data_IF_377651411502
#
_entry.id   IF_377651411502
#
_cell.length_a   1.000
_cell.length_b   1.000
_cell.length_c   1.000
_cell.angle_alpha   90.00
_cell.angle_beta   90.00
_cell.angle_gamma   90.00
#
_symmetry.space_group_name_H-M   'P 1'
#
loop_
_entity.id
_entity.type
_entity.pdbx_description
1 polymer ?
#
# COMPACT_ATOMS: atom_id res chain seq x y z
N UNK A 1 -47.73 -12.38 -10.70
CA UNK A 1 -46.47 -12.48 -9.96
C UNK A 1 -46.60 -13.96 -9.97
N UNK A 2 -45.18 -14.37 -11.09
CA UNK A 2 -44.69 -16.19 -11.03
C UNK A 2 -43.57 -16.15 -9.92
N UNK A 3 -43.41 -16.94 -9.04
CA UNK A 3 -42.34 -17.17 -8.50
C UNK A 3 -41.32 -18.56 -8.71
N UNK A 4 -40.07 -17.56 -9.24
CA UNK A 4 -39.05 -18.24 -10.46
C UNK A 4 -37.76 -18.76 -9.14
N UNK A 5 -37.93 -20.43 -8.88
CA UNK A 5 -37.49 -21.25 -8.39
C UNK A 5 -36.01 -21.06 -8.61
N UNK A 6 -34.98 -20.53 -7.55
CA UNK A 6 -34.13 -20.38 -7.88
C UNK A 6 -33.18 -21.75 -7.45
N UNK A 7 -32.35 -22.31 -8.70
CA UNK A 7 -31.51 -23.28 -8.52
C UNK A 7 -30.22 -22.76 -8.60
N UNK A 8 -29.13 -23.92 -7.40
CA UNK A 8 -28.34 -23.53 -6.99
C UNK A 8 -27.04 -23.72 -7.75
N UNK A 9 -26.18 -22.80 -8.12
CA UNK A 9 -24.83 -22.33 -9.40
C UNK A 9 -23.73 -23.38 -8.76
N UNK A 10 -23.86 -24.17 -7.61
CA UNK A 10 -22.82 -24.50 -6.85
C UNK A 10 -22.56 -25.56 -7.37
N UNK A 11 -22.98 -26.52 -8.00
CA UNK A 11 -22.54 -27.55 -8.35
C UNK A 11 -21.75 -27.99 -9.77
N UNK A 12 -22.08 -26.70 -10.47
CA UNK A 12 -21.54 -27.07 -11.92
C UNK A 12 -19.82 -26.96 -12.03
N UNK A 13 -19.22 -25.88 -10.77
CA UNK A 13 -18.02 -25.69 -10.64
C UNK A 13 -16.95 -27.00 -10.46
N UNK A 14 -17.74 -27.80 -9.54
CA UNK A 14 -17.19 -29.12 -9.29
C UNK A 14 -16.72 -30.04 -9.99
N UNK A 15 -17.34 -30.29 -10.87
CA UNK A 15 -17.63 -31.18 -12.28
C UNK A 15 -16.31 -30.78 -13.37
N UNK A 16 -16.22 -29.78 -13.55
CA UNK A 16 -15.19 -29.18 -14.60
C UNK A 16 -13.78 -29.04 -14.03
N UNK A 17 -13.54 -29.01 -12.88
CA UNK A 17 -12.22 -28.72 -12.55
C UNK A 17 -11.50 -29.91 -11.75
N UNK A 18 -11.94 -31.65 -12.05
CA UNK A 18 -10.97 -32.36 -11.25
C UNK A 18 -10.76 -32.62 -10.13
N UNK A 19 -10.92 -32.10 -9.43
CA UNK A 19 -10.48 -31.79 -7.99
C UNK A 19 -11.56 -33.17 -7.00
N UNK A 20 -10.49 -33.98 -6.61
CA UNK A 20 -10.82 -34.87 -5.79
C UNK A 20 -11.92 -34.73 -4.82
N UNK A 21 -12.68 -35.16 -3.74
CA UNK A 21 -13.43 -34.86 -3.17
C UNK A 21 -12.75 -34.95 -1.76
N UNK A 22 -12.26 -34.15 -0.91
CA UNK A 22 -11.46 -34.57 0.48
C UNK A 22 -12.22 -36.37 1.54
N UNK A 23 -11.45 -36.55 1.82
CA UNK A 23 -11.72 -38.10 2.41
C UNK A 23 -12.04 -37.85 3.76
N UNK A 24 -13.56 -38.24 3.85
CA UNK A 24 -14.38 -38.20 4.90
C UNK A 24 -13.61 -38.89 6.01
N UNK A 25 -13.28 -38.01 7.10
CA UNK A 25 -13.34 -38.62 8.50
C UNK A 25 -14.46 -38.85 9.49
N UNK A 26 -14.60 -39.64 9.78
CA UNK A 26 -15.76 -40.30 10.92
C UNK A 26 -15.95 -39.31 11.80
N UNK A 27 -16.68 -38.11 12.08
CA UNK A 27 -17.68 -37.88 13.20
C UNK A 27 -18.11 -38.41 14.04
N UNK A 28 -17.88 -38.58 15.52
CA UNK A 28 -18.49 -38.88 16.50
C UNK A 28 -19.82 -37.84 16.77
N UNK A 29 -20.96 -38.79 16.59
CA UNK A 29 -22.10 -37.99 17.07
C UNK A 29 -22.04 -37.56 18.41
N UNK A 30 -22.20 -35.99 19.01
CA UNK A 30 -22.83 -35.72 20.60
C UNK A 30 -24.00 -35.12 20.11
N UNK A 31 -24.84 -35.97 20.54
CA UNK A 31 -26.36 -35.08 21.07
C UNK A 31 -26.39 -33.67 22.01
N UNK A 32 -26.91 -32.88 21.00
CA UNK A 32 -27.30 -31.82 21.67
C UNK A 32 -28.48 -31.09 22.94
N UNK A 33 -28.65 -31.77 23.72
CA UNK A 33 -29.40 -31.41 25.12
C UNK A 33 -29.26 -30.15 24.89
N UNK A 34 -30.69 -29.62 25.18
CA UNK A 34 -30.98 -27.88 25.80
C UNK A 34 -31.36 -27.58 26.65
N UNK A 35 -30.29 -26.86 27.15
CA UNK A 35 -30.47 -26.24 29.19
C UNK A 35 -30.32 -24.56 28.81
N UNK A 36 -31.33 -23.65 29.23
CA UNK A 36 -31.32 -22.15 29.53
C UNK A 36 -30.76 -22.44 30.43
N UNK A 37 -29.65 -21.13 30.27
CA UNK A 37 -29.16 -19.78 31.58
C UNK A 37 -28.42 -20.07 33.00
N UNK A 38 -27.31 -20.06 32.54
CA UNK A 38 -26.71 -19.13 33.79
C UNK A 38 -25.55 -18.72 33.97
N UNK A 39 -25.00 -17.19 34.31
CA UNK A 39 -24.22 -16.80 34.37
C UNK A 39 -22.85 -17.69 34.99
N UNK A 40 -21.44 -17.74 34.41
CA UNK A 40 -20.87 -18.43 34.77
C UNK A 40 -19.98 -17.92 36.02
N UNK A 41 -19.40 -17.40 36.99
CA UNK A 41 -18.76 -17.08 38.12
C UNK A 41 -17.17 -18.10 38.23
N UNK A 42 -16.18 -17.22 37.50
CA UNK A 42 -15.10 -17.89 37.40
C UNK A 42 -14.55 -18.29 38.69
N UNK A 43 -14.33 -19.01 39.71
CA UNK A 43 -14.03 -19.30 41.02
C UNK A 43 -12.57 -20.11 40.68
N UNK A 44 -11.65 -19.15 41.03
CA UNK A 44 -10.16 -19.76 40.65
C UNK A 44 -9.73 -20.27 42.13
N UNK A 45 -9.89 -21.11 42.54
CA UNK A 45 -8.59 -21.84 44.30
C UNK A 45 -7.41 -21.53 43.70
N UNK A 46 -6.76 -20.40 44.61
CA UNK A 46 -5.26 -20.31 44.73
C UNK A 46 -4.88 -20.85 46.21
N UNK A 47 -3.87 -21.82 46.63
CA UNK A 47 -4.07 -21.85 48.55
C UNK A 47 -2.72 -20.87 48.70
N UNK A 48 -4.02 -20.06 49.97
CA UNK A 48 -3.32 -19.68 50.57
C UNK A 48 -1.40 -20.25 51.69
N UNK A 49 -0.52 -19.66 51.40
CA UNK A 49 0.39 -19.76 52.40
C UNK A 49 0.50 -17.93 53.03
N UNK A 50 0.91 -18.06 54.23
CA UNK A 50 0.88 -17.41 55.42
C UNK A 50 1.24 -16.20 55.50
N UNK A 51 1.13 -15.01 56.02
CA UNK A 51 1.98 -13.87 56.78
C UNK A 51 2.45 -12.59 55.91
N UNK A 52 1.32 -11.69 55.96
CA UNK A 52 2.08 -10.35 56.63
C UNK A 52 0.80 -9.16 55.93
N UNK A 53 0.28 -8.31 57.11
CA UNK A 53 -0.97 -7.43 56.42
C UNK A 53 -0.29 -6.39 56.03
N UNK A 54 -0.99 -6.09 54.66
CA UNK A 54 -1.23 -5.39 54.18
C UNK A 54 -2.67 -4.74 53.42
N UNK A 55 -2.76 -3.49 54.17
CA UNK A 55 -4.63 -2.53 53.41
C UNK A 55 -4.02 -2.36 52.38
N UNK A 56 -5.23 -2.70 51.44
CA UNK A 56 -5.13 -2.65 49.75
C UNK A 56 -6.43 -1.89 50.00
N UNK A 57 -6.75 -0.80 49.81
CA UNK A 57 -8.16 0.28 49.03
C UNK A 57 -8.19 0.36 47.99
N UNK A 58 -9.59 -0.38 47.31
CA UNK A 58 -10.09 -0.54 46.50
C UNK A 58 -11.32 -0.03 45.64
N UNK A 59 -10.53 1.49 44.64
CA UNK A 59 -11.72 2.42 44.17
C UNK A 59 -12.24 1.81 43.24
N UNK A 60 -13.92 1.63 43.23
CA UNK A 60 -14.65 1.10 42.22
C UNK A 60 -15.58 2.34 41.81
N UNK A 61 -15.11 2.79 40.17
CA UNK A 61 -15.65 3.74 39.79
C UNK A 61 -16.66 3.03 38.82
N UNK A 62 -17.87 3.73 39.25
CA UNK A 62 -19.30 3.37 38.75
C UNK A 62 -19.60 3.42 37.38
N UNK A 63 -19.27 2.13 36.61
CA UNK A 63 -20.02 2.39 35.09
C UNK A 63 -21.70 3.24 34.79
N UNK A 64 -21.23 3.60 33.35
CA UNK A 64 -22.71 4.10 32.91
C UNK A 64 -23.57 3.27 32.23
N UNK A 65 -24.31 3.33 32.52
CA UNK A 65 -25.70 2.31 32.21
C UNK A 65 -26.51 3.26 31.25
N UNK A 66 -26.21 2.99 30.19
CA UNK A 66 -27.46 3.06 28.98
C UNK A 66 -29.06 3.22 29.44
N UNK A 67 -29.94 3.97 29.68
CA UNK A 67 -31.37 3.94 29.33
C UNK A 67 -31.75 5.07 28.32
N UNK A 68 -32.04 4.20 27.11
CA UNK A 68 -33.44 5.33 26.62
C UNK A 68 -34.14 4.97 27.22
N UNK A 69 -35.20 6.36 27.37
CA UNK A 69 -36.65 6.43 27.17
C UNK A 69 -36.96 8.07 27.07
N UNK A 70 -37.67 8.33 25.29
CA UNK A 70 -38.66 9.50 25.52
C UNK A 70 -39.71 9.67 26.71
N UNK A 71 -39.46 11.90 26.44
CA UNK A 71 -40.71 12.47 26.12
C UNK A 71 -40.16 13.69 26.02
N UNK A 72 -40.34 14.89 25.61
CA UNK A 72 -41.76 16.26 25.51
C UNK A 72 -41.24 16.89 26.58
N UNK A 73 -40.46 18.00 25.97
CA UNK A 73 -41.49 19.57 26.53
C UNK A 73 -40.89 20.79 25.51
N UNK A 74 -41.46 21.32 24.62
CA UNK A 74 -41.89 22.75 23.80
C UNK A 74 -40.93 23.51 24.09
N UNK A 75 -40.25 23.78 22.64
CA UNK A 75 -39.53 25.36 22.69
C UNK A 75 -39.92 26.06 21.61
N UNK A 76 -40.59 27.28 21.18
CA UNK A 76 -41.07 27.66 19.99
C UNK A 76 -40.59 29.30 20.23
N UNK A 77 -39.91 29.46 19.30
CA UNK A 77 -39.61 30.68 18.61
C UNK A 77 -39.69 30.82 16.83
N UNK A 78 -40.76 31.32 16.35
CA UNK A 78 -40.97 32.63 15.65
C UNK A 78 -40.42 32.61 14.31
N UNK A 79 -40.80 32.61 13.25
CA UNK A 79 -40.61 32.51 11.97
C UNK A 79 -41.00 34.24 11.61
N UNK A 80 -40.40 34.94 11.22
CA UNK A 80 -40.97 36.15 10.35
C UNK A 80 -40.16 35.68 8.94
N UNK A 81 -41.52 35.85 8.01
CA UNK A 81 -41.15 36.18 6.39
C UNK A 81 -41.63 37.36 6.16
N UNK A 82 -41.38 38.51 5.69
CA UNK A 82 -41.85 39.24 4.74
C UNK A 82 -40.32 39.34 3.79
N UNK A 83 -40.34 40.49 2.68
CA UNK A 83 -41.74 40.37 1.63
C UNK A 83 -40.77 40.93 0.65
N UNK A 84 -40.78 40.27 -1.29
CA UNK A 84 -40.40 40.24 -2.35
C UNK A 84 -40.18 42.33 -2.73
N UNK A 85 -39.42 41.89 -3.56
CA UNK A 85 -39.70 42.99 -5.33
C UNK A 85 -38.41 42.59 -6.01
N UNK A 86 -38.19 42.78 -7.34
CA UNK A 86 -38.11 42.86 -8.40
C UNK A 86 -36.49 43.71 -8.67
N UNK A 87 -35.92 43.47 -9.26
CA UNK A 87 -34.43 44.48 -9.93
C UNK A 87 -33.50 43.64 -10.47
N UNK A 88 -33.25 44.26 -11.79
CA UNK A 88 -32.25 43.44 -13.51
C UNK A 88 -31.08 44.15 -12.36
N UNK A 89 -29.79 43.46 -12.88
CA UNK A 89 -28.60 44.07 -13.67
C UNK A 89 -27.59 43.32 -12.82
N UNK A 90 -26.57 43.28 -13.80
CA UNK A 90 -24.88 42.78 -13.50
C UNK A 90 -24.12 41.98 -12.87
N UNK A 91 -24.14 40.72 -13.77
CA UNK A 91 -22.50 40.25 -13.52
C UNK A 91 -21.89 39.98 -12.75
N UNK A 92 -20.98 38.68 -12.73
CA UNK A 92 -20.37 38.48 -11.48
C UNK A 92 -18.74 39.21 -11.69
N UNK A 93 -18.04 39.39 -10.33
CA UNK A 93 -16.34 39.43 -10.07
C UNK A 93 -15.94 38.45 -10.25
N UNK A 94 -14.99 38.46 -11.74
CA UNK A 94 -13.70 37.72 -11.68
C UNK A 94 -13.34 38.18 -10.64
N UNK A 95 -12.40 37.50 -9.83
CA UNK A 95 -11.08 37.79 -9.48
C UNK A 95 -9.97 37.44 -9.94
N UNK A 96 -9.39 38.36 -11.21
CA UNK A 96 -8.51 37.95 -11.77
C UNK A 96 -7.04 38.27 -10.84
N UNK A 97 -6.45 37.03 -10.66
CA UNK A 97 -4.86 37.75 -10.53
C UNK A 97 -3.73 37.87 -11.76
N UNK A 98 -3.51 38.81 -12.10
CA UNK A 98 -2.40 39.26 -12.95
C UNK A 98 -0.79 39.09 -12.33
N UNK A 99 -0.13 38.90 -13.00
CA UNK A 99 1.41 38.67 -13.04
C UNK A 99 2.42 39.52 -12.56
N UNK A 100 3.05 39.11 -11.77
CA UNK A 100 4.58 39.46 -12.16
C UNK A 100 5.46 38.71 -12.49
N UNK A 101 6.06 38.73 -13.74
CA UNK A 101 7.48 38.07 -14.27
C UNK A 101 8.20 39.02 -14.46
N UNK A 102 9.25 39.20 -13.58
CA UNK A 102 10.37 39.74 -14.26
C UNK A 102 11.29 38.95 -15.03
N UNK A 103 11.78 39.40 -16.57
CA UNK A 103 12.31 38.97 -17.18
C UNK A 103 13.66 40.08 -17.41
N UNK A 104 14.58 39.53 -17.22
CA UNK A 104 15.94 40.62 -17.56
C UNK A 104 16.25 39.93 -18.92
N UNK A 105 16.13 41.11 -19.92
CA UNK A 105 17.11 40.92 -21.12
C UNK A 105 18.63 40.52 -21.51
N UNK A 106 19.05 39.79 -22.09
CA UNK A 106 20.60 40.27 -22.30
C UNK A 106 20.67 39.46 -24.02
N UNK A 107 20.36 40.07 -25.13
CA UNK A 107 20.91 40.65 -26.36
C UNK A 107 22.26 40.28 -26.43
N UNK A 108 22.74 39.93 -27.02
CA UNK A 108 24.30 40.04 -28.17
C UNK A 108 24.13 38.79 -28.95
N UNK A 109 24.12 39.06 -30.24
CA UNK A 109 24.42 38.94 -31.81
C UNK A 109 25.28 37.49 -32.10
N UNK A 110 24.06 36.84 -33.37
CA UNK A 110 24.73 36.02 -34.36
C UNK A 110 25.78 36.84 -35.27
N UNK A 111 26.61 36.19 -35.68
CA UNK A 111 26.27 36.06 -37.22
C UNK A 111 26.62 34.51 -38.04
N UNK A 112 25.68 34.16 -38.42
CA UNK A 112 25.51 33.74 -40.07
C UNK A 112 26.50 32.72 -40.68
N UNK A 113 25.88 31.53 -41.08
CA UNK A 113 26.40 31.43 -42.51
C UNK A 113 27.28 30.08 -42.89
N UNK A 114 26.83 29.22 -43.34
CA UNK A 114 26.79 28.16 -44.30
C UNK A 114 26.26 26.77 -44.35
N UNK A 115 25.66 26.64 -45.94
CA UNK A 115 24.57 25.65 -46.07
C UNK A 115 25.26 24.01 -46.58
N UNK A 116 25.01 22.86 -46.74
CA UNK A 116 24.40 22.35 -47.67
C UNK A 116 24.33 20.95 -47.57
N UNK A 117 22.99 20.25 -48.10
CA UNK A 117 22.81 19.17 -48.76
C UNK A 117 22.18 17.60 -47.92
N UNK A 118 21.07 17.41 -48.05
CA UNK A 118 20.69 16.35 -48.05
C UNK A 118 21.30 14.58 -47.68
N UNK A 119 20.38 14.41 -46.74
CA UNK A 119 20.12 12.81 -47.50
C UNK A 119 19.32 11.89 -46.09
N UNK A 120 18.09 10.87 -46.47
CA UNK A 120 17.06 10.99 -45.49
C UNK A 120 17.17 9.48 -44.95
N UNK A 121 16.47 9.30 -43.79
CA UNK A 121 16.27 8.08 -43.18
C UNK A 121 16.85 7.67 -42.04
N UNK A 122 16.17 8.02 -40.58
CA UNK A 122 16.08 7.44 -39.73
C UNK A 122 14.92 7.66 -38.59
N UNK A 123 13.80 6.96 -38.53
CA UNK A 123 13.12 7.01 -37.30
C UNK A 123 13.60 6.43 -36.46
N UNK A 124 13.55 7.54 -35.34
CA UNK A 124 13.95 6.76 -34.04
C UNK A 124 13.53 7.74 -32.91
N UNK A 125 12.40 7.84 -32.52
CA UNK A 125 11.94 8.71 -31.55
C UNK A 125 11.67 7.69 -30.16
N UNK A 126 12.87 7.74 -29.44
CA UNK A 126 12.72 6.64 -28.34
C UNK A 126 12.76 8.84 -27.18
N UNK A 127 12.20 9.53 -26.94
CA UNK A 127 12.00 10.53 -25.94
C UNK A 127 11.60 9.79 -24.52
N UNK A 128 12.70 9.39 -24.04
CA UNK A 128 12.69 9.03 -22.85
C UNK A 128 12.98 10.45 -22.05
N UNK A 129 12.11 10.97 -21.56
CA UNK A 129 11.96 12.19 -20.65
C UNK A 129 13.16 11.78 -19.88
N UNK A 130 14.25 12.88 -19.52
CA UNK A 130 15.52 12.78 -18.68
C UNK A 130 15.01 13.82 -17.65
N UNK A 131 14.03 13.34 -16.56
CA UNK A 131 13.41 14.49 -15.59
C UNK A 131 15.02 14.50 -14.72
N UNK A 132 15.52 15.65 -14.67
CA UNK A 132 16.56 16.10 -13.56
C UNK A 132 16.10 16.22 -12.42
N UNK A 133 16.65 15.65 -11.65
CA UNK A 133 15.89 15.08 -10.37
C UNK A 133 16.20 16.44 -9.34
N UNK A 134 15.14 17.20 -8.82
CA UNK A 134 15.41 18.23 -7.63
C UNK A 134 16.07 18.16 -6.53
N UNK A 135 17.17 18.20 -5.82
CA UNK A 135 17.71 17.88 -5.05
C UNK A 135 17.19 18.95 -3.84
N UNK A 136 16.31 18.15 -2.87
CA UNK A 136 15.87 19.29 -1.93
C UNK A 136 17.50 19.73 -0.32
N UNK A 137 17.80 20.57 -0.41
CA UNK A 137 18.39 20.73 0.99
C UNK A 137 17.60 21.53 2.15
N UNK A 138 18.10 21.02 3.55
CA UNK A 138 17.31 21.51 4.52
C UNK A 138 16.93 22.82 5.07
N UNK A 139 15.62 23.06 4.88
CA UNK A 139 15.27 24.45 5.23
C UNK A 139 14.56 24.53 6.57
N UNK A 140 13.99 25.23 7.00
CA UNK A 140 13.25 25.82 8.12
C UNK A 140 13.30 25.56 9.36
N UNK A 141 13.45 27.19 9.66
CA UNK A 141 13.50 27.11 11.83
C UNK A 141 11.90 27.11 11.89
N UNK A 142 11.02 27.26 11.41
CA UNK A 142 9.43 27.29 11.56
C UNK A 142 8.38 26.12 12.02
N UNK A 143 9.10 25.06 12.48
CA UNK A 143 8.07 23.86 12.69
C UNK A 143 6.95 23.22 11.73
N UNK A 144 6.73 24.00 10.75
CA UNK A 144 5.49 23.36 9.46
C UNK A 144 5.84 23.32 8.67
N UNK A 145 5.88 22.05 8.36
CA UNK A 145 5.83 21.27 7.11
C UNK A 145 4.75 22.07 5.88
N UNK A 146 5.12 22.57 4.90
CA UNK A 146 4.49 22.73 3.77
C UNK A 146 3.87 21.65 3.12
N UNK A 147 2.78 21.23 2.72
CA UNK A 147 1.86 19.96 2.34
C UNK A 147 2.45 19.83 0.89
N UNK A 148 3.23 20.79 0.11
CA UNK A 148 4.12 20.61 -1.02
C UNK A 148 5.43 20.07 -0.87
N UNK A 149 5.38 19.97 0.46
CA UNK A 149 6.94 19.31 0.80
C UNK A 149 6.83 17.81 1.25
N UNK A 150 5.59 17.27 1.61
CA UNK A 150 5.50 15.82 1.41
C UNK A 150 5.18 15.28 -0.04
N UNK A 151 4.20 16.23 -0.32
CA UNK A 151 4.06 15.75 -2.04
C UNK A 151 5.25 15.56 -2.88
N UNK A 152 6.11 16.68 -2.70
CA UNK A 152 7.42 16.58 -3.80
C UNK A 152 8.42 15.36 -2.81
N UNK A 153 8.18 15.28 -1.36
CA UNK A 153 9.37 14.22 -0.94
C UNK A 153 9.05 12.62 -0.97
N UNK A 154 7.61 12.33 -1.41
CA UNK A 154 7.00 11.02 -1.50
C UNK A 154 6.83 10.96 -2.30
N UNK A 155 6.83 11.53 -3.84
CA UNK A 155 6.46 11.26 -4.98
C UNK A 155 7.76 10.15 -5.41
N UNK A 156 7.47 9.36 -6.82
CA UNK A 156 8.69 8.42 -6.46
C UNK A 156 9.50 9.48 -7.71
N UNK A 157 10.80 8.99 -7.35
CA UNK A 157 11.83 8.86 -8.21
C UNK A 157 12.82 10.33 -7.44
N UNK A 158 11.59 11.31 -6.45
CA UNK A 158 12.59 12.22 -5.36
C UNK A 158 13.64 11.96 -4.58
N UNK A 159 14.71 12.55 -4.77
CA UNK A 159 15.94 12.36 -4.30
C UNK A 159 15.93 13.21 -2.71
N UNK A 160 16.07 12.41 -1.56
CA UNK A 160 15.84 13.16 -0.48
C UNK A 160 17.55 13.46 -0.16
N UNK A 161 18.00 14.21 0.65
CA UNK A 161 19.45 14.17 1.23
C UNK A 161 19.03 13.26 2.94
N UNK A 162 19.84 12.59 2.67
CA UNK A 162 19.49 11.50 4.47
C UNK A 162 21.20 11.65 5.17
N UNK A 163 21.04 12.29 6.45
CA UNK A 163 22.21 12.81 6.84
C UNK A 163 21.86 11.37 8.12
N UNK A 164 22.76 10.07 7.22
CA UNK A 164 22.97 9.02 8.30
C UNK A 164 23.96 9.35 9.60
N UNK A 165 24.10 9.44 10.52
CA UNK A 165 25.28 9.26 11.32
C UNK A 165 25.64 7.98 11.52
N UNK A 166 26.72 7.61 11.09
CA UNK A 166 27.41 6.28 10.94
C UNK A 166 27.47 6.24 12.52
N UNK A 167 26.85 5.05 13.52
CA UNK A 167 27.32 4.96 14.60
C UNK A 167 28.09 3.62 14.52
N UNK A 168 29.26 3.31 14.52
CA UNK A 168 29.94 2.46 13.81
C UNK A 168 30.60 1.09 15.01
N UNK A 169 29.29 1.02 15.62
CA UNK A 169 29.87 -0.53 16.61
C UNK A 169 28.36 -1.27 17.54
N UNK A 170 27.68 -1.28 16.72
CA UNK A 170 26.43 -2.54 17.09
C UNK A 170 26.48 -3.57 16.07
N UNK A 171 27.52 -4.39 16.21
CA UNK A 171 26.30 -6.06 15.20
C UNK A 171 25.51 -6.15 15.23
N UNK A 172 24.26 -5.43 15.99
CA UNK A 172 22.86 -6.11 16.90
C UNK A 172 21.61 -5.86 15.90
N UNK A 173 21.52 -7.10 15.74
CA UNK A 173 20.32 -7.12 14.66
C UNK A 173 18.93 -7.01 15.44
N UNK A 174 18.72 -5.76 15.29
CA UNK A 174 17.25 -4.87 15.35
C UNK A 174 16.15 -5.46 15.27
N UNK A 175 15.17 -6.09 15.85
CA UNK A 175 14.29 -6.37 15.47
C UNK A 175 13.00 -4.92 14.66
N UNK A 176 12.63 -5.29 13.76
CA UNK A 176 12.49 -3.60 12.65
C UNK A 176 10.69 -4.11 12.64
N UNK A 177 10.54 -5.63 12.81
CA UNK A 177 8.99 -5.65 12.39
C UNK A 177 8.66 -7.31 12.70
N UNK A 178 7.22 -7.44 12.98
CA UNK A 178 6.88 -8.75 13.37
C UNK A 178 5.31 -8.89 12.71
N UNK A 179 5.61 -9.67 11.72
CA UNK A 179 3.98 -10.37 11.17
C UNK A 179 3.99 -11.62 11.57
N UNK A 180 2.41 -12.05 11.33
CA UNK A 180 1.86 -13.41 11.52
C UNK A 180 3.05 -14.76 11.00
N UNK A 181 3.65 -14.43 10.47
CA UNK A 181 4.89 -15.26 9.25
C UNK A 181 6.38 -15.14 9.64
N UNK A 182 6.73 -14.06 9.86
CA UNK A 182 8.28 -13.75 9.97
C UNK A 182 8.18 -12.40 10.97
N UNK A 183 9.66 -12.04 11.64
CA UNK A 183 10.07 -11.55 12.00
C UNK A 183 11.10 -11.23 11.38
N UNK A 184 11.23 -9.72 11.40
CA UNK A 184 12.43 -8.80 10.45
C UNK A 184 13.32 -8.23 10.97
N UNK A 185 14.37 -8.30 11.48
CA UNK A 185 15.33 -7.61 11.95
C UNK A 185 16.28 -7.16 11.07
N UNK A 186 16.65 -5.67 10.98
CA UNK A 186 18.10 -4.98 10.55
C UNK A 186 19.48 -4.75 11.39
N UNK A 187 20.06 -5.60 10.33
CA UNK A 187 21.70 -5.37 10.73
C UNK A 187 21.70 -3.79 10.56
N UNK A 188 21.94 -3.04 11.51
CA UNK A 188 23.04 -1.76 11.47
C UNK A 188 24.26 -1.69 10.40
N UNK A 189 24.06 -0.62 9.27
CA UNK A 189 25.32 -0.43 8.30
C UNK A 189 25.35 -1.02 7.14
N UNK A 190 24.38 -2.50 7.23
CA UNK A 190 23.95 -2.97 5.94
C UNK A 190 22.64 -2.84 5.66
N UNK A 191 22.69 -3.01 3.96
CA UNK A 191 21.82 -2.78 2.81
C UNK A 191 20.95 -3.89 3.04
N UNK A 192 20.71 -4.85 3.73
CA UNK A 192 20.04 -5.56 3.79
C UNK A 192 19.23 -5.91 4.93
N UNK A 193 17.54 -6.73 5.05
CA UNK A 193 16.78 -7.01 6.18
C UNK A 193 17.64 -8.33 5.98
N UNK A 194 17.28 -8.99 7.53
CA UNK A 194 17.47 -10.43 7.85
C UNK A 194 15.92 -10.76 8.24
N UNK A 195 15.12 -11.87 7.49
CA UNK A 195 14.01 -12.39 7.75
C UNK A 195 13.97 -13.29 8.26
N UNK A 196 13.87 -13.69 9.42
CA UNK A 196 13.43 -14.91 10.67
C UNK A 196 11.95 -15.23 10.99
N UNK A 197 11.59 -16.10 10.42
CA UNK A 197 10.10 -16.85 10.39
C UNK A 197 10.22 -17.45 11.22
N UNK A 198 8.66 -17.84 11.83
CA UNK A 198 7.81 -18.16 12.68
C UNK A 198 7.54 -18.95 12.54
N UNK A 199 7.53 -19.46 11.65
CA UNK A 199 6.94 -20.93 10.81
C UNK A 199 8.28 -22.35 11.05
N UNK A 200 7.01 -23.36 11.40
CA UNK A 200 8.02 -24.35 11.98
C UNK A 200 7.91 -25.58 10.47
N UNK A 201 7.22 -25.26 9.78
CA UNK A 201 7.16 -25.93 8.38
C UNK A 201 8.28 -25.54 7.16
N UNK A 202 8.99 -26.32 6.80
CA UNK A 202 10.35 -25.90 5.78
C UNK A 202 9.58 -25.52 4.71
N UNK A 203 8.53 -26.73 4.54
CA UNK A 203 7.73 -26.06 2.99
C UNK A 203 7.65 -24.90 2.41
N UNK A 204 6.51 -24.51 3.54
CA UNK A 204 6.37 -22.88 3.20
C UNK A 204 7.33 -22.01 3.44
N UNK A 205 8.72 -21.64 3.76
CA UNK A 205 9.91 -21.35 3.46
C UNK A 205 10.78 -21.66 2.19
N UNK A 206 10.34 -22.88 1.50
CA UNK A 206 11.00 -23.31 0.21
C UNK A 206 9.65 -22.40 -1.01
N UNK A 207 8.51 -22.49 -0.71
CA UNK A 207 8.04 -22.08 -1.24
C UNK A 207 7.65 -20.34 -1.77
N UNK A 208 7.94 -19.43 -0.24
CA UNK A 208 8.02 -18.18 -0.76
C UNK A 208 8.96 -17.45 -1.16
N UNK A 209 9.98 -18.19 -0.65
CA UNK A 209 11.75 -18.05 -1.49
C UNK A 209 11.60 -18.44 -3.35
N UNK A 210 10.69 -19.68 -3.56
CA UNK A 210 10.53 -19.95 -4.89
C UNK A 210 9.37 -18.73 -5.21
N UNK A 211 8.67 -18.24 -4.80
CA UNK A 211 7.44 -16.72 -4.94
C UNK A 211 8.65 -16.36 -5.45
N UNK A 212 8.80 -15.69 -5.03
CA UNK A 212 9.74 -14.05 -4.39
C UNK A 212 11.14 -14.02 -5.30
N UNK A 213 11.67 -15.18 -5.96
CA UNK A 213 12.54 -15.71 -6.68
C UNK A 213 11.71 -15.72 -8.63
N UNK A 214 10.61 -16.08 -8.80
CA UNK A 214 10.14 -16.52 -10.06
C UNK A 214 9.37 -14.82 -10.20
N UNK A 215 8.90 -13.66 -8.88
CA UNK A 215 8.83 -12.40 -8.99
C UNK A 215 9.70 -11.64 -9.60
N UNK A 216 10.71 -11.95 -9.01
CA UNK A 216 11.95 -11.25 -9.35
C UNK A 216 12.51 -11.23 -10.65
N UNK A 217 12.94 -12.78 -10.92
CA UNK A 217 12.97 -12.74 -12.41
C UNK A 217 12.72 -12.15 -13.58
N UNK A 218 10.95 -12.31 -12.98
CA UNK A 218 9.92 -11.31 -14.33
C UNK A 218 10.36 -9.88 -14.24
N UNK A 219 10.66 -9.52 -13.18
CA UNK A 219 10.72 -8.24 -13.04
C UNK A 219 11.94 -8.06 -13.56
N UNK A 220 13.25 -8.32 -13.42
CA UNK A 220 14.65 -8.41 -14.83
C UNK A 220 14.33 -8.88 -15.78
N UNK A 221 13.30 -9.61 -16.14
CA UNK A 221 12.74 -9.98 -17.65
C UNK A 221 12.43 -8.65 -18.64
N UNK A 222 11.55 -8.44 -18.02
CA UNK A 222 10.07 -7.65 -18.33
C UNK A 222 9.86 -6.63 -18.02
N UNK A 223 9.88 -5.78 -16.86
CA UNK A 223 10.46 -4.50 -15.96
C UNK A 223 10.38 -3.77 -17.14
N UNK A 224 11.25 -3.44 -17.61
CA UNK A 224 12.66 -2.66 -18.22
C UNK A 224 11.58 -2.77 -20.09
N UNK A 225 11.33 -3.71 -20.39
CA UNK A 225 10.41 -3.61 -21.33
C UNK A 225 9.10 -3.09 -21.49
N UNK A 226 7.94 -3.40 -20.62
CA UNK A 226 7.17 -2.65 -20.23
C UNK A 226 6.91 -0.67 -19.39
N UNK A 227 8.46 -0.82 -19.59
CA UNK A 227 8.79 0.48 -18.64
C UNK A 227 7.73 0.65 -17.03
N UNK A 228 7.99 -0.67 -16.63
CA UNK A 228 7.49 -0.46 -14.53
C UNK A 228 8.44 0.29 -14.17
N UNK A 229 8.09 0.87 -13.40
CA UNK A 229 9.52 1.26 -12.35
C UNK A 229 9.54 0.86 -10.97
N UNK A 230 8.16 -0.01 -10.80
CA UNK A 230 8.09 -0.57 -9.46
C UNK A 230 9.27 -1.89 -9.19
N UNK A 231 9.81 -1.30 -8.03
CA UNK A 231 10.55 -2.30 -7.33
C UNK A 231 10.40 -3.88 -6.51
N UNK A 232 10.70 -4.53 -7.10
CA UNK A 232 10.91 -5.89 -6.46
C UNK A 232 12.05 -5.78 -5.05
N UNK A 233 12.36 -5.76 -3.89
CA UNK A 233 13.67 -6.12 -3.39
C UNK A 233 14.07 -7.60 -3.54
N UNK A 234 15.33 -7.81 -3.82
CA UNK A 234 16.09 -9.20 -4.55
C UNK A 234 16.45 -9.65 -3.48
N UNK A 235 15.94 -11.44 -3.59
CA UNK A 235 16.42 -12.61 -2.61
C UNK A 235 17.80 -12.68 -2.52
N UNK A 236 18.01 -12.36 -1.45
CA UNK A 236 19.85 -12.82 -1.69
C UNK A 236 20.02 -14.26 -0.61
N UNK A 237 20.38 -15.83 -0.88
CA UNK A 237 20.63 -16.13 -0.45
C UNK A 237 22.09 -15.54 1.02
N UNK A 238 21.40 -15.79 2.33
CA UNK A 238 22.66 -15.89 3.54
C UNK A 238 23.76 -16.14 3.24
N UNK A 239 24.75 -15.11 3.09
CA UNK A 239 26.51 -15.20 2.88
C UNK A 239 26.64 -16.18 4.31
N UNK A 240 27.37 -17.15 3.86
CA UNK A 240 27.90 -18.46 5.20
C UNK A 240 28.70 -17.57 6.36
N UNK A 241 28.50 -16.05 6.42
CA UNK A 241 29.74 -15.57 6.87
C UNK A 241 28.66 -15.03 8.29
N UNK A 242 27.73 -14.88 8.49
CA UNK A 242 26.52 -14.61 9.51
C UNK A 242 26.27 -15.79 10.36
N UNK A 243 26.54 -15.83 10.94
CA UNK A 243 26.09 -16.71 12.65
C UNK A 243 25.10 -16.76 12.59
N UNK A 244 24.19 -16.27 11.75
CA UNK A 244 22.49 -16.67 12.02
C UNK A 244 21.96 -18.18 12.00
N UNK A 245 20.76 -18.47 12.35
CA UNK A 245 20.48 -19.92 12.31
C UNK A 245 19.97 -19.88 10.87
N UNK A 246 20.27 -21.27 10.29
CA UNK A 246 20.29 -21.92 9.04
C UNK A 246 18.91 -21.64 8.08
N UNK A 247 17.92 -21.06 9.28
CA UNK A 247 16.82 -20.83 8.27
C UNK A 247 16.89 -19.23 8.63
N UNK A 248 17.28 -18.54 8.33
CA UNK A 248 17.77 -16.87 7.95
C UNK A 248 17.12 -16.86 6.01
N UNK A 249 16.88 -15.63 6.22
CA UNK A 249 16.62 -15.23 4.37
C UNK A 249 17.74 -13.67 4.01
N UNK A 250 17.91 -13.28 3.42
CA UNK A 250 18.46 -12.00 3.01
C UNK A 250 17.57 -11.34 1.60
N UNK A 251 17.08 -9.99 2.31
CA UNK A 251 16.58 -9.34 0.85
C UNK A 251 17.43 -8.34 0.98
N UNK A 252 17.10 -7.65 -0.48
CA UNK A 252 17.52 -6.34 -0.62
C UNK A 252 16.56 -5.21 -0.12
N UNK A 253 16.86 -4.24 0.66
CA UNK A 253 15.57 -3.62 1.96
C UNK A 253 15.19 -2.13 0.83
N UNK A 254 14.01 -2.14 1.31
CA UNK A 254 13.08 -0.89 0.82
C UNK A 254 13.78 -0.36 2.16
N UNK A 255 14.38 0.71 2.01
CA UNK A 255 14.49 1.77 3.38
C UNK A 255 13.88 2.58 3.58
N UNK A 256 13.39 2.86 4.78
CA UNK A 256 12.91 3.54 5.33
C UNK A 256 12.48 5.10 5.37
N UNK A 257 11.17 5.68 5.05
CA UNK A 257 11.60 7.26 5.09
C UNK A 257 12.05 7.94 5.94
N UNK A 258 13.17 8.46 5.55
CA UNK A 258 13.68 9.30 5.85
C UNK A 258 13.05 10.16 7.25
N UNK A 259 13.93 10.60 8.39
CA UNK A 259 13.29 11.19 9.58
C UNK A 259 12.59 12.34 9.38
N UNK A 260 12.99 13.42 8.71
CA UNK A 260 12.32 14.47 8.31
C UNK A 260 11.06 14.07 7.22
N UNK A 261 11.08 13.35 6.91
CA UNK A 261 9.24 12.49 6.35
C UNK A 261 8.94 12.32 7.15
N UNK A 262 9.12 11.24 8.23
CA UNK A 262 8.48 10.69 9.26
C UNK A 262 8.20 11.76 10.22
N UNK A 263 8.62 12.74 10.52
CA UNK A 263 8.12 13.81 11.10
C UNK A 263 6.95 14.81 10.32
N UNK A 264 7.09 15.33 9.05
CA UNK A 264 6.37 15.54 8.24
C UNK A 264 4.97 14.90 8.41
N UNK A 265 4.80 13.88 8.02
CA UNK A 265 4.10 12.93 8.53
C UNK A 265 3.42 12.54 9.73
N UNK A 266 4.12 12.65 10.27
CA UNK A 266 3.10 12.87 11.71
C UNK A 266 2.56 14.10 11.90
N UNK A 267 3.17 15.65 11.40
CA UNK A 267 2.58 16.32 11.82
C UNK A 267 1.42 16.29 10.95
N UNK A 268 1.19 15.95 9.41
CA UNK A 268 -0.03 15.87 8.60
C UNK A 268 -0.87 15.24 9.35
N UNK A 269 -1.42 14.14 9.46
CA UNK A 269 -1.60 12.94 9.82
C UNK A 269 -2.26 12.29 11.03
N UNK A 270 -1.45 13.05 12.61
CA UNK A 270 -1.62 13.07 13.77
C UNK A 270 -2.95 13.38 14.03
N UNK A 271 -3.95 12.65 15.01
CA UNK A 271 -4.97 12.83 14.96
C UNK A 271 -5.97 14.29 16.10
N UNK A 272 -5.30 14.64 17.06
CA UNK A 272 -5.41 16.06 17.62
C UNK A 272 -4.96 17.27 17.06
N UNK A 273 -5.84 18.19 16.64
CA UNK A 273 -5.63 19.50 16.67
C UNK A 273 -4.32 19.98 15.86
N UNK A 274 -4.67 20.96 15.14
CA UNK A 274 -3.96 22.07 14.87
C UNK A 274 -2.62 22.65 15.97
N UNK A 275 -1.47 22.04 15.49
CA UNK A 275 -0.63 22.45 16.27
C UNK A 275 0.19 21.06 17.39
N UNK A 276 0.69 19.92 16.54
CA UNK A 276 1.37 18.58 17.43
C UNK A 276 2.28 19.50 18.14
N UNK A 277 2.80 19.54 19.43
CA UNK A 277 3.77 19.62 19.58
C UNK A 277 5.38 19.26 19.53
N UNK A 278 6.44 19.43 19.12
CA UNK A 278 7.42 19.30 18.81
C UNK A 278 8.03 17.76 19.54
N UNK A 279 8.01 17.60 20.88
CA UNK A 279 8.18 17.23 21.66
C UNK A 279 7.32 15.62 21.58
N UNK A 280 5.95 16.13 21.36
CA UNK A 280 4.93 14.72 20.67
C UNK A 280 5.14 14.20 18.88
N UNK A 281 5.91 14.82 18.41
CA UNK A 281 6.02 14.63 17.30
C UNK A 281 7.60 13.60 17.17
N UNK A 282 8.86 14.37 18.31
CA UNK A 282 10.07 13.18 18.14
C UNK A 282 9.95 12.09 19.03
N UNK A 283 8.45 12.06 19.96
CA UNK A 283 7.98 11.24 20.83
C UNK A 283 7.80 9.94 20.02
N UNK A 284 6.92 9.84 19.23
CA UNK A 284 6.18 9.62 18.23
C UNK A 284 7.31 8.71 17.09
N UNK A 285 7.88 9.72 16.24
CA UNK A 285 9.30 9.58 15.33
C UNK A 285 10.52 8.70 16.00
N UNK A 286 10.81 8.98 17.40
CA UNK A 286 11.74 7.84 17.71
C UNK A 286 11.33 6.54 18.04
N UNK A 287 9.87 6.07 18.50
CA UNK A 287 9.47 4.89 18.27
C UNK A 287 10.09 3.78 17.72
N UNK A 288 10.70 2.62 18.13
CA UNK A 288 10.99 1.39 17.44
C UNK A 288 10.30 0.82 16.10
N UNK A 289 9.00 1.18 16.26
CA UNK A 289 8.41 0.58 15.21
C UNK A 289 8.10 1.78 14.20
N UNK A 290 8.14 3.05 14.60
CA UNK A 290 8.05 3.94 13.49
C UNK A 290 9.34 4.19 12.74
N UNK A 291 10.70 3.63 13.00
CA UNK A 291 11.47 4.22 12.49
C UNK A 291 11.61 3.29 11.19
N UNK A 292 10.48 2.33 10.74
CA UNK A 292 10.35 1.67 9.69
C UNK A 292 9.05 1.80 8.50
N UNK A 293 8.84 3.29 8.61
CA UNK A 293 7.61 4.00 8.26
C UNK A 293 7.24 3.71 6.87
N UNK A 294 7.15 2.66 6.41
CA UNK A 294 7.09 2.55 4.53
C UNK A 294 5.66 2.40 4.74
N UNK A 295 4.96 3.79 3.99
CA UNK A 295 3.53 4.41 3.52
C UNK A 295 3.11 3.18 2.44
N UNK A 296 1.64 2.97 2.93
CA UNK A 296 1.05 1.93 1.72
C UNK A 296 0.45 2.53 1.35
N UNK A 297 0.39 2.32 -0.06
CA UNK A 297 -0.43 2.54 -1.24
C UNK A 297 -2.01 1.94 -1.40
N UNK A 298 -3.07 2.20 -0.87
CA UNK A 298 -4.51 1.70 -0.78
C UNK A 298 -5.50 2.49 -1.58
N UNK A 299 -5.51 2.20 -3.17
CA UNK A 299 -6.49 2.77 -3.93
C UNK A 299 -7.64 2.58 -3.46
N UNK A 300 -7.85 1.11 -2.96
CA UNK A 300 -9.47 0.53 -2.93
C UNK A 300 -10.13 1.40 -1.58
N UNK A 301 -9.25 2.77 -0.78
CA UNK A 301 -9.92 3.10 0.81
C UNK A 301 -9.98 4.12 0.44
N UNK A 302 -11.37 5.13 0.50
CA UNK A 302 -11.56 6.62 0.00
C UNK A 302 -11.60 6.86 1.23
N UNK A 303 -12.67 6.39 2.17
CA UNK A 303 -12.42 6.70 3.72
C UNK A 303 -11.59 6.13 4.58
N UNK A 304 -10.68 6.60 5.12
CA UNK A 304 -9.36 5.65 5.75
C UNK A 304 -9.96 5.86 7.61
N UNK A 305 -10.28 4.88 8.31
CA UNK A 305 -10.78 5.20 9.71
C UNK A 305 -9.98 6.19 10.33
N UNK A 306 -10.83 7.03 10.88
CA UNK A 306 -9.87 8.06 11.68
C UNK A 306 -9.34 7.30 12.57
N UNK A 307 -7.93 7.60 12.62
CA UNK A 307 -6.49 7.44 13.35
C UNK A 307 -7.06 7.68 14.79
N UNK A 308 -7.10 6.97 16.08
CA UNK A 308 -6.89 6.66 17.33
C UNK A 308 -5.25 7.42 17.70
N UNK A 309 -4.99 8.64 18.34
CA UNK A 309 -4.34 8.96 18.81
C UNK A 309 -2.81 8.00 19.37
N UNK A 310 -3.83 7.05 20.37
CA UNK A 310 -3.39 5.75 20.88
C UNK A 310 -3.11 4.76 20.29
N UNK A 311 -3.90 4.61 18.32
CA UNK A 311 -2.69 4.13 18.16
C UNK A 311 -2.28 4.33 16.66
N UNK A 312 -2.09 5.38 16.26
CA UNK A 312 -1.15 6.16 15.63
C UNK A 312 0.25 5.33 15.44
N UNK A 313 0.51 5.05 14.08
CA UNK A 313 1.50 4.39 13.96
C UNK A 313 1.67 4.74 12.51
N UNK A 314 3.69 4.78 11.97
CA UNK A 314 4.33 5.06 10.86
C UNK A 314 4.13 4.05 10.17
N UNK A 315 4.34 2.64 10.97
CA UNK A 315 4.79 1.50 10.36
C UNK A 315 2.86 0.81 9.77
N UNK A 316 3.62 1.02 8.66
CA UNK A 316 2.00 0.62 7.65
C UNK A 316 0.83 1.54 7.50
N UNK A 317 1.68 3.25 7.37
CA UNK A 317 0.84 4.29 7.56
C UNK A 317 -0.11 4.00 5.93
N UNK A 318 -1.63 3.51 6.27
CA UNK A 318 -2.14 3.28 4.74
C UNK A 318 -2.40 5.05 4.32
N UNK A 319 -1.93 4.74 3.12
CA UNK A 319 -2.41 5.98 2.27
C UNK A 319 -3.56 5.82 1.20
N UNK A 320 -5.05 5.79 1.36
CA UNK A 320 -6.04 5.91 0.62
C UNK A 320 -5.88 7.37 -0.19
N UNK A 321 -7.01 6.83 -1.38
CA UNK A 321 -6.75 8.02 -2.22
C UNK A 321 -6.98 9.90 -1.54
N UNK A 322 -8.05 10.14 -0.67
CA UNK A 322 -8.06 11.11 0.04
C UNK A 322 -6.54 11.62 0.36
N UNK A 323 -5.81 10.74 1.04
CA UNK A 323 -4.67 11.16 1.57
C UNK A 323 -3.23 11.27 0.91
N UNK A 324 -3.61 10.82 -0.36
CA UNK A 324 -2.83 10.66 -1.65
C UNK A 324 -2.87 12.20 -2.21
N UNK A 325 -4.42 12.64 -2.52
CA UNK A 325 -4.80 13.86 -2.62
C UNK A 325 -4.51 14.88 -2.12
N UNK A 326 -4.69 14.48 -0.53
CA UNK A 326 -3.47 15.97 0.45
C UNK A 326 -2.17 16.14 0.51
N UNK A 327 -1.38 15.17 0.00
CA UNK A 327 -0.34 15.35 -0.11
C UNK A 327 0.00 15.49 -1.81
N UNK A 328 -0.83 15.41 -2.56
CA UNK A 328 -0.83 16.13 -4.11
C UNK A 328 0.19 15.11 -4.61
N UNK A 329 0.08 13.55 -4.09
CA UNK A 329 0.57 12.21 -4.87
C UNK A 329 0.27 12.15 -6.31
N UNK A 330 0.95 11.55 -7.37
CA UNK A 330 0.41 11.54 -8.73
C UNK A 330 -0.55 10.35 -8.30
N UNK A 331 -1.63 10.11 -8.84
CA UNK A 331 -2.52 8.64 -7.97
C UNK A 331 -3.00 8.19 -9.67
N UNK A 332 -2.77 8.74 -10.52
CA UNK A 332 -2.86 7.95 -11.77
C UNK A 332 -1.93 7.09 -12.44
N UNK A 333 -0.94 7.96 -12.17
CA UNK A 333 0.83 7.38 -12.30
C UNK A 333 0.81 6.27 -11.35
N UNK A 334 0.62 6.38 -9.94
CA UNK A 334 0.74 4.94 -9.30
C UNK A 334 0.28 4.22 -9.09
N UNK A 335 -1.40 4.39 -9.70
CA UNK A 335 -2.19 3.26 -10.51
C UNK A 335 -1.54 2.80 -11.52
N UNK A 336 -1.14 3.16 -12.55
CA UNK A 336 -0.64 2.86 -13.64
C UNK A 336 0.51 2.13 -13.58
N UNK A 337 1.54 2.10 -12.54
CA UNK A 337 2.77 1.13 -12.12
C UNK A 337 2.29 0.45 -11.77
N UNK A 338 1.10 0.56 -10.35
CA UNK A 338 0.78 -1.23 -10.05
C UNK A 338 -0.42 -1.99 -10.84
N UNK A 339 -0.58 -1.24 -11.89
CA UNK A 339 -0.86 -2.18 -13.46
C UNK A 339 -0.03 -3.04 -13.84
N UNK A 340 0.84 -2.22 -14.33
CA UNK A 340 2.14 -3.07 -14.78
C UNK A 340 2.32 -4.11 -13.82
N UNK A 341 2.85 -3.71 -12.40
CA UNK A 341 3.26 -4.64 -11.75
C UNK A 341 2.41 -5.93 -11.48
N UNK A 342 1.48 -5.72 -11.38
CA UNK A 342 0.06 -6.47 -11.41
C UNK A 342 0.34 -7.98 -12.61
N UNK A 343 0.93 -7.11 -13.82
CA UNK A 343 0.79 -7.71 -15.29
C UNK A 343 2.07 -8.44 -15.14
N UNK A 344 2.96 -8.06 -14.61
CA UNK A 344 4.55 -8.81 -14.34
C UNK A 344 4.19 -10.52 -13.68
N UNK A 345 3.24 -9.83 -12.56
CA UNK A 345 3.42 -11.30 -11.52
C UNK A 345 2.56 -11.88 -12.34
N UNK A 346 1.12 -11.60 -12.52
CA UNK A 346 0.30 -12.69 -13.01
C UNK A 346 0.75 -13.10 -14.16
N UNK A 347 1.11 -12.24 -15.80
CA UNK A 347 1.75 -12.67 -17.26
C UNK A 347 3.11 -13.39 -17.01
N UNK A 348 4.03 -12.82 -16.11
CA UNK A 348 5.29 -12.83 -16.12
C UNK A 348 6.29 -13.82 -15.71
N UNK A 349 5.53 -13.67 -14.04
CA UNK A 349 5.83 -14.80 -13.47
C UNK A 349 4.89 -15.97 -13.01
N UNK A 350 3.61 -15.77 -13.76
CA UNK A 350 3.05 -16.70 -13.74
C UNK A 350 1.97 -17.28 -12.52
N UNK A 351 2.29 -15.98 -11.41
CA UNK A 351 1.72 -16.05 -10.15
C UNK A 351 0.18 -15.36 -9.50
N UNK A 352 0.16 -15.93 -8.97
CA UNK A 352 -1.55 -15.36 -8.26
C UNK A 352 -1.21 -14.58 -6.90
N UNK A 353 -1.71 -13.14 -6.81
CA UNK A 353 -0.99 -12.40 -5.72
C UNK A 353 -1.67 -12.80 -4.33
N UNK A 354 -1.12 -13.09 -3.31
CA UNK A 354 -1.96 -13.44 -2.13
C UNK A 354 -2.04 -12.13 -1.18
N UNK A 355 -0.97 -11.90 -0.91
CA UNK A 355 -0.83 -10.65 -0.09
C UNK A 355 0.20 -9.40 -0.51
N UNK A 356 0.35 -9.50 -1.83
CA UNK A 356 1.61 -8.08 -1.71
C UNK A 356 1.29 -7.10 -1.12
N UNK A 357 1.77 -5.99 -0.69
CA UNK A 357 1.74 -4.57 -0.50
C UNK A 357 2.59 -3.78 -1.25
N UNK A 358 1.58 -3.11 -2.05
CA UNK A 358 2.47 -1.56 -2.26
C UNK A 358 2.74 -0.83 -1.28
N UNK A 359 4.36 -0.44 -1.33
CA UNK A 359 4.55 0.21 -0.20
C UNK A 359 5.51 1.57 -0.95
N UNK A 360 5.74 2.54 -0.24
CA UNK A 360 6.88 3.57 -0.90
C UNK A 360 7.98 3.46 0.52
N UNK A 361 9.10 3.59 -0.35
CA UNK A 361 9.68 3.33 0.27
C UNK A 361 11.53 4.04 -0.07
N UNK A 362 12.34 4.26 0.09
CA UNK A 362 13.71 4.64 -0.67
C UNK A 362 15.20 3.97 -0.53
N UNK A 363 15.62 3.82 -1.85
CA UNK A 363 16.70 3.35 -2.02
C UNK A 363 17.87 4.44 -1.91
N UNK A 364 19.36 3.99 -1.29
CA UNK A 364 20.27 4.97 -1.03
C UNK A 364 20.95 4.57 -2.70
N UNK A 365 21.66 5.47 -3.45
CA UNK A 365 22.30 5.60 -4.42
C UNK A 365 23.97 5.77 -3.27
N UNK A 366 24.99 5.33 -4.50
CA UNK A 366 26.22 5.10 -3.70
C UNK A 366 27.02 6.05 -4.50
N UNK A 367 26.86 6.99 -5.12
CA UNK A 367 27.35 7.93 -5.55
C UNK A 367 28.16 9.21 -5.37
N UNK A 368 27.79 9.38 -3.58
CA UNK A 368 28.51 10.52 -2.82
C UNK A 368 28.82 10.33 -1.43
N UNK A 369 29.71 11.03 -0.59
CA UNK A 369 29.57 10.57 0.81
C UNK A 369 28.28 11.40 1.39
N UNK A 370 27.74 12.08 0.67
CA UNK A 370 26.14 12.31 1.57
C UNK A 370 24.85 11.16 0.81
N UNK A 371 24.80 10.64 1.48
CA UNK A 371 23.93 9.23 1.16
C UNK A 371 22.69 9.96 0.40
N UNK A 372 22.40 10.00 -0.70
CA UNK A 372 20.83 10.10 -1.26
C UNK A 372 20.32 9.02 -1.74
N UNK A 373 18.87 9.14 -1.21
CA UNK A 373 18.04 8.45 -0.99
C UNK A 373 17.34 8.83 -1.62
N UNK A 374 16.40 7.85 -2.80
CA UNK A 374 15.58 7.62 -4.08
C UNK A 374 14.14 7.14 -2.98
N UNK A 375 12.95 8.11 -3.31
CA UNK A 375 12.14 7.37 -3.32
C UNK A 375 11.63 6.42 -4.42
N UNK A 376 11.16 5.21 -4.48
CA UNK A 376 10.39 4.07 -4.82
C UNK A 376 8.86 3.69 -4.19
N UNK A 377 8.24 3.04 -5.76
CA UNK A 377 7.36 1.93 -4.99
C UNK A 377 7.53 0.74 -5.32
N UNK A 378 7.77 0.00 -3.67
CA UNK A 378 8.25 -2.04 -3.85
C UNK A 378 6.91 -2.37 -3.82
N UNK A 379 7.49 -3.17 -4.06
CA UNK A 379 6.13 -4.57 -3.96
C UNK A 379 6.96 -5.52 -2.77
N UNK A 380 5.74 -5.89 -1.40
CA UNK A 380 6.90 -6.70 -0.49
C UNK A 380 5.79 -7.73 0.04
N UNK A 381 5.59 -8.50 0.86
CA UNK A 381 4.85 -9.36 1.44
C UNK A 381 4.16 -10.58 0.45
N UNK A 382 5.13 -11.51 -0.23
CA UNK A 382 4.97 -12.83 -1.16
C UNK A 382 4.29 -13.83 -0.58
N UNK A 383 4.60 -13.96 0.71
CA UNK A 383 3.94 -15.32 1.34
C UNK A 383 2.89 -15.53 1.30
N UNK A 384 1.80 -15.40 0.27
CA UNK A 384 0.66 -15.89 0.10
C UNK A 384 0.73 -16.36 -1.62
N UNK A 385 1.34 -15.97 -1.86
CA UNK A 385 1.42 -16.06 -3.22
C UNK A 385 1.25 -17.40 -3.56
N UNK A 386 1.20 -17.70 -4.99
CA UNK A 386 0.70 -19.19 -5.78
C UNK A 386 0.95 -19.07 -7.01
N UNK A 387 1.84 -20.20 -7.20
CA UNK A 387 2.06 -20.83 -8.71
C UNK A 387 1.13 -20.84 -9.29
N UNK A 388 0.69 -20.47 -10.97
CA UNK A 388 -0.59 -20.54 -11.87
C UNK A 388 -0.01 -20.90 -12.69
N UNK A 389 -0.33 -22.18 -13.64
CA UNK A 389 -0.08 -22.23 -14.80
C UNK A 389 -0.68 -21.77 -15.60
N UNK A 390 0.00 -21.38 -17.19
CA UNK A 390 -0.71 -20.47 -18.11
C UNK A 390 -1.35 -21.07 -18.97
N UNK A 391 -2.38 -22.37 -18.34
CA UNK A 391 -3.03 -22.51 -19.96
C UNK A 391 -4.30 -22.64 -19.15
N UNK A 392 -4.26 -22.10 -20.08
CA UNK A 392 -6.15 -21.67 -20.69
C UNK A 392 -7.21 -20.58 -19.85
N UNK A 393 -8.06 -20.60 -19.99
CA UNK A 393 -9.20 -19.63 -18.52
C UNK A 393 -9.15 -19.69 -17.51
N UNK A 394 -8.65 -21.09 -16.68
CA UNK A 394 -8.53 -21.47 -15.58
C UNK A 394 -7.77 -20.29 -14.18
N UNK A 395 -6.41 -19.86 -15.09
CA UNK A 395 -5.38 -18.78 -14.56
C UNK A 395 -6.44 -17.62 -14.36
N UNK A 396 -7.70 -17.51 -14.94
CA UNK A 396 -7.96 -16.14 -14.80
C UNK A 396 -9.00 -15.76 -13.73
N UNK A 397 -9.65 -16.94 -13.98
CA UNK A 397 -10.44 -17.07 -12.67
C UNK A 397 -9.79 -17.04 -11.13
N UNK A 398 -8.57 -17.24 -11.14
CA UNK A 398 -7.45 -17.32 -10.37
C UNK A 398 -7.10 -16.14 -9.88
N UNK A 399 -6.82 -14.96 -11.12
CA UNK A 399 -6.14 -14.10 -10.48
C UNK A 399 -7.48 -13.07 -10.51
N UNK A 400 -8.53 -13.57 -10.96
CA UNK A 400 -9.71 -12.32 -10.09
C UNK A 400 -10.26 -12.39 -9.00
N UNK A 401 -10.40 -13.79 -8.11
CA UNK A 401 -10.29 -14.11 -7.17
C UNK A 401 -9.11 -13.46 -6.53
N UNK A 402 -8.08 -13.72 -7.01
CA UNK A 402 -6.71 -13.14 -6.06
C UNK A 402 -6.89 -11.35 -5.79
N UNK A 403 -7.12 -10.85 -7.37
CA UNK A 403 -7.05 -9.45 -6.68
C UNK A 403 -8.81 -9.00 -6.28
N UNK A 404 -9.62 -9.40 -6.56
CA UNK A 404 -10.77 -9.32 -6.14
C UNK A 404 -11.38 -9.64 -4.58
N UNK A 405 -10.23 -9.99 -3.80
CA UNK A 405 -11.08 -10.97 -2.63
C UNK A 405 -9.90 -10.27 -1.60
N UNK A 406 -10.85 -10.13 -0.24
CA UNK A 406 -9.79 -10.16 1.03
C UNK A 406 -8.96 -8.73 1.42
N UNK A 407 -7.88 -8.56 1.78
CA UNK A 407 -6.93 -7.36 2.33
C UNK A 407 -6.42 -7.08 0.78
N UNK A 408 -6.97 -7.51 -0.35
CA UNK A 408 -5.90 -7.31 -1.39
C UNK A 408 -7.08 -6.51 -2.29
N UNK A 409 -8.37 -6.15 -1.80
CA UNK A 409 -9.42 -5.18 -2.29
C UNK A 409 -8.93 -3.49 -1.76
N UNK A 410 -7.80 -3.46 -0.91
CA UNK A 410 -7.34 -2.28 -0.40
C UNK A 410 -6.68 -1.55 -1.61
N UNK A 411 -6.12 -2.47 -2.53
CA UNK A 411 -4.63 -2.03 -3.05
C UNK A 411 -4.82 -1.55 -4.53
N UNK A 412 -6.16 -2.34 -5.01
CA UNK A 412 -6.70 -2.11 -6.37
C UNK A 412 -7.40 -1.03 -6.25
N UNK A 413 -7.39 -0.19 -6.84
CA UNK A 413 -8.80 1.19 -7.14
C UNK A 413 -10.37 0.36 -7.51
N UNK A 414 -11.06 1.24 -6.80
CA UNK A 414 -12.32 0.66 -7.11
C UNK A 414 -13.07 1.26 -8.09
N UNK A 415 -13.54 0.10 -9.59
CA UNK A 415 -13.67 0.82 -10.99
C UNK A 415 -15.56 1.66 -10.73
N UNK A 416 -16.35 1.30 -9.54
CA UNK A 416 -17.19 2.03 -9.90
C UNK A 416 -16.58 3.40 -8.37
N UNK A 417 -15.79 3.79 -7.61
CA UNK A 417 -16.07 4.70 -6.57
C UNK A 417 -14.85 5.23 -7.62
N UNK A 418 -13.44 5.06 -7.71
CA UNK A 418 -12.82 5.64 -8.24
C UNK A 418 -12.26 5.18 -9.94
N UNK A 419 -13.50 5.48 -11.13
CA UNK A 419 -13.30 4.71 -12.38
C UNK A 419 -12.24 5.19 -12.84
N UNK A 420 -11.64 6.51 -13.13
CA UNK A 420 -10.75 7.11 -13.61
C UNK A 420 -9.16 6.36 -13.29
N UNK A 421 -8.98 6.09 -11.86
CA UNK A 421 -7.92 5.44 -11.50
C UNK A 421 -7.76 3.97 -11.63
N UNK A 422 -9.17 3.22 -12.05
CA UNK A 422 -9.22 1.97 -12.09
C UNK A 422 -8.92 1.86 -13.64
N UNK A 423 -9.21 2.99 -14.35
CA UNK A 423 -8.99 2.82 -15.90
C UNK A 423 -7.56 3.07 -16.22
N UNK A 424 -6.91 3.94 -15.46
CA UNK A 424 -5.69 4.00 -15.53
C UNK A 424 -4.75 2.54 -15.00
N UNK A 425 -5.03 2.66 -13.79
CA UNK A 425 -4.46 0.81 -13.54
C UNK A 425 -4.72 -0.61 -14.58
N UNK A 426 -5.96 -0.75 -15.15
CA UNK A 426 -6.53 -1.27 -16.02
C UNK A 426 -5.85 -1.57 -17.34
N UNK A 427 -5.72 0.18 -17.92
CA UNK A 427 -5.05 0.51 -19.11
C UNK A 427 -3.13 -0.16 -19.24
N UNK A 428 -2.93 0.30 -18.20
CA UNK A 428 -1.45 -0.31 -17.83
C UNK A 428 -1.21 -1.81 -17.71
N UNK A 429 -2.15 -2.11 -16.62
CA UNK A 429 -2.20 -3.76 -17.06
C UNK A 429 -2.31 -4.15 -17.85
N UNK A 430 -3.23 -4.25 -19.13
CA UNK A 430 -3.51 -4.38 -20.43
C UNK A 430 -1.99 -4.54 -21.08
N UNK A 431 -1.80 -2.98 -21.56
CA UNK A 431 -0.57 -2.85 -22.47
C UNK A 431 0.89 -3.52 -21.80
N UNK A 432 0.82 -3.90 -20.69
CA UNK A 432 2.23 -4.60 -20.31
C UNK A 432 1.76 -5.96 -20.05
N UNK A 433 0.78 -6.15 -19.85
CA UNK A 433 0.34 -8.12 -20.13
C UNK A 433 0.71 -7.97 -21.15
N UNK A 434 -0.17 -7.58 -22.49
CA UNK A 434 -0.14 -7.63 -23.92
C UNK A 434 1.20 -7.85 -24.50
N UNK A 435 2.58 -6.84 -23.95
CA UNK A 435 4.06 -7.01 -24.49
C UNK A 435 4.27 -8.47 -23.57
N UNK A 436 3.87 -8.69 -22.74
CA UNK A 436 4.72 -9.97 -21.85
C UNK A 436 4.55 -11.17 -22.51
N UNK A 437 3.01 -11.38 -22.74
CA UNK A 437 2.74 -12.58 -23.56
C UNK A 437 2.56 -12.51 -24.90
N UNK A 438 3.06 -11.73 -25.43
CA UNK A 438 3.55 -11.74 -27.02
C UNK A 438 4.73 -12.01 -26.76
N UNK A 439 5.85 -11.35 -26.33
CA UNK A 439 7.13 -11.96 -25.88
C UNK A 439 7.11 -13.29 -25.62
N UNK A 440 6.15 -13.87 -24.70
CA UNK A 440 6.05 -15.31 -24.63
C UNK A 440 5.87 -15.96 -25.22
N UNK A 441 5.40 -15.40 -26.76
CA UNK A 441 4.53 -16.13 -27.81
C UNK A 441 3.24 -16.69 -27.19
N UNK A 442 2.45 -16.73 -26.22
CA UNK A 442 1.01 -16.80 -26.04
C UNK A 442 0.08 -16.04 -25.74
N UNK A 443 0.47 -14.89 -26.73
CA UNK A 443 -0.88 -14.19 -26.61
C UNK A 443 -1.91 -14.06 -27.50
N UNK A 444 -2.27 -15.33 -28.45
CA UNK A 444 -3.51 -15.66 -29.00
C UNK A 444 -4.28 -16.52 -28.07
N UNK A 445 -3.65 -17.10 -26.84
CA UNK A 445 -4.38 -17.42 -25.74
C UNK A 445 -5.40 -16.84 -24.63
N UNK A 446 -5.00 -15.75 -24.73
CA UNK A 446 -5.64 -14.64 -23.65
C UNK A 446 -6.30 -13.61 -23.98
N UNK A 447 -7.15 -12.94 -24.19
CA UNK A 447 -8.18 -11.58 -24.42
C UNK A 447 -8.10 -10.76 -22.53
N UNK A 448 -7.04 -9.92 -22.85
CA UNK A 448 -6.44 -9.03 -21.87
C UNK A 448 -7.57 -7.83 -21.28
N UNK A 449 -8.61 -7.47 -22.92
CA UNK A 449 -9.42 -6.71 -22.32
C UNK A 449 -11.28 -7.36 -22.20
N UNK A 450 -11.10 -8.62 -22.34
CA UNK A 450 -11.88 -10.14 -21.81
C UNK A 450 -12.13 -9.80 -20.50
N UNK A 451 -10.43 -10.55 -20.27
CA UNK A 451 -10.05 -10.65 -18.64
C UNK A 451 -10.12 -9.15 -17.87
N UNK A 452 -10.68 -7.68 -18.19
CA UNK A 452 -10.65 -6.74 -17.18
C UNK A 452 -11.96 -6.74 -17.14
N UNK A 453 -12.89 -6.59 -18.37
CA UNK A 453 -14.13 -6.90 -18.50
C UNK A 453 -14.94 -7.67 -17.51
N UNK A 454 -14.79 -8.67 -17.54
CA UNK A 454 -14.86 -10.02 -16.31
C UNK A 454 -14.15 -9.72 -14.87
N UNK A 455 -13.28 -9.12 -14.83
CA UNK A 455 -13.02 -8.65 -13.55
C UNK A 455 -13.91 -7.65 -13.30
N UNK A 456 -14.40 -6.65 -13.91
CA UNK A 456 -14.95 -5.59 -12.91
C UNK A 456 -16.64 -6.42 -12.91
N UNK A 457 -17.16 -7.29 -13.69
CA UNK A 457 -18.40 -8.25 -13.62
C UNK A 457 -18.60 -9.06 -12.35
N UNK A 458 -17.44 -9.76 -12.24
CA UNK A 458 -17.36 -10.66 -10.90
C UNK A 458 -17.18 -9.12 -9.51
N UNK A 459 -16.71 -8.33 -9.75
CA UNK A 459 -16.64 -7.35 -8.43
C UNK A 459 -17.67 -6.66 -8.39
N UNK A 460 -18.37 -6.29 -9.40
CA UNK A 460 -20.03 -5.98 -9.59
C UNK A 460 -20.68 -7.13 -8.24
N UNK A 461 -20.85 -8.33 -8.51
CA UNK A 461 -21.10 -9.23 -7.89
C UNK A 461 -21.15 -9.50 -6.23
N UNK A 462 -19.66 -9.26 -6.04
CA UNK A 462 -19.17 -9.42 -4.99
C UNK A 462 -19.01 -8.04 -3.72
N UNK A 463 -19.40 -7.08 -4.69
CA UNK A 463 -19.56 -5.72 -3.41
C UNK A 463 -20.54 -5.36 -3.27
N UNK A 464 -21.44 -5.59 -4.04
CA UNK A 464 -22.74 -5.22 -4.29
C UNK A 464 -24.05 -5.64 -3.12
N UNK A 465 -23.15 -6.68 -2.52
CA UNK A 465 -23.72 -8.02 -1.85
C UNK A 465 -23.27 -7.30 -0.27
N UNK A 466 -21.89 -6.65 0.32
CA UNK A 466 -21.74 -6.66 1.41
C UNK A 466 -22.39 -4.80 1.91
#
# INVERSE_FOLDING_TARGET
>A
MPTVRRQRVSDSINKQCGLRPPTQIPLRQAEAEKQEGNVAVLSCCLPLRSGTSHSMTINVGCGIVRLCHALDRRLTISTARHGLLNGHLHSPALVLYMYYSVTCDNDIASPAMASSMNTPYSCSDSALLERRPKIMSDPFKDHQWPREFLGRALSTGTMIQASYSSAPRLQVCRQIGSGSQRTVFEQLEERFALGIRRCIVESEKESEKEMHGLIADAFRNYARSVGCLVKVPDFQDCVPQCRCPSTTSQTVRALPMPEVVRQALVQEFYPWTWNVESETIDSIVSKARNKHCLPQICFGVEDEPEMDADNFTLHDLPLGIRRMTLLGLDQHDLAAELGKAYALIHWGAGIAVGCVKPVLGTTTSTASDNELRTVNLFLMDFGRCRHVRLDGKACEVFFHLQMGMGERRRYIPHYRRSPDLFNSFANAYIAAGEAILTERGIASEFDLNEFIKSYKDIMIDFVDRQ
#
